data_IF_415078135187
#
_entry.id   IF_415078135187
#
_cell.length_a   1.000
_cell.length_b   1.000
_cell.length_c   1.000
_cell.angle_alpha   90.00
_cell.angle_beta   90.00
_cell.angle_gamma   90.00
#
_symmetry.space_group_name_H-M   'P 1'
#
loop_
_entity.id
_entity.type
_entity.pdbx_description
1 polymer ?
#
# COMPACT_ATOMS: atom_id res chain seq x y z
N UNK A 1 -14.67 7.80 16.71
CA UNK A 1 -14.13 6.41 17.45
C UNK A 1 -12.70 6.27 17.41
N UNK A 2 -12.09 6.00 18.35
CA UNK A 2 -10.76 5.57 18.31
C UNK A 2 -10.07 4.02 18.04
N UNK A 3 -9.80 4.30 16.77
CA UNK A 3 -10.00 3.04 16.05
C UNK A 3 -8.15 2.61 15.72
N UNK A 4 -7.56 1.24 16.20
CA UNK A 4 -6.19 0.86 15.67
C UNK A 4 -6.43 -0.26 14.52
N UNK A 5 -5.02 -0.26 13.62
CA UNK A 5 -5.33 -1.18 12.47
C UNK A 5 -3.95 -1.89 12.53
N UNK A 6 -3.83 -2.79 12.73
CA UNK A 6 -2.28 -3.55 13.11
C UNK A 6 -2.47 -4.37 11.67
N UNK A 7 -1.11 -3.50 11.19
CA UNK A 7 -0.73 -3.58 9.56
C UNK A 7 -0.92 -2.96 8.61
N UNK A 8 -0.13 -2.35 7.61
CA UNK A 8 -0.26 -1.43 6.77
C UNK A 8 0.42 -1.63 5.61
N UNK A 9 -0.65 -3.15 5.17
CA UNK A 9 -0.62 -3.52 4.01
C UNK A 9 -1.61 -2.79 3.01
N UNK A 10 -1.50 -2.87 1.66
CA UNK A 10 -2.79 -2.43 0.90
C UNK A 10 -4.05 -2.34 1.91
N UNK A 11 -4.88 -3.19 2.39
CA UNK A 11 -5.90 -3.21 3.31
C UNK A 11 -5.80 -2.10 4.10
N UNK A 12 -4.70 -2.51 4.79
CA UNK A 12 -4.87 -2.10 6.23
C UNK A 12 -4.77 -0.22 5.78
N UNK A 13 -3.96 0.53 4.91
CA UNK A 13 -3.80 1.71 4.38
C UNK A 13 -5.04 1.76 4.11
N UNK A 14 -6.17 1.51 2.68
CA UNK A 14 -7.00 1.88 2.71
C UNK A 14 -7.85 1.91 3.48
N UNK A 15 -8.25 1.20 4.41
CA UNK A 15 -8.87 1.05 5.60
C UNK A 15 -8.93 2.46 6.56
N UNK A 16 -7.37 2.84 6.85
CA UNK A 16 -7.01 3.98 7.72
C UNK A 16 -7.69 5.34 6.15
N UNK A 17 -7.27 5.21 4.79
CA UNK A 17 -7.70 6.37 4.10
C UNK A 17 -8.89 6.40 4.31
N UNK A 18 -10.18 5.22 4.17
CA UNK A 18 -11.49 5.65 4.43
C UNK A 18 -11.86 6.11 5.81
N UNK A 19 -11.51 5.49 7.00
CA UNK A 19 -12.32 5.79 8.29
C UNK A 19 -11.40 6.87 8.66
N UNK A 20 -10.24 7.49 8.16
CA UNK A 20 -9.82 8.82 8.92
C UNK A 20 -10.54 10.29 9.07
N UNK A 21 -11.34 10.39 8.00
CA UNK A 21 -12.40 11.01 7.70
C UNK A 21 -13.35 11.32 9.17
N UNK A 22 -13.60 10.69 10.00
CA UNK A 22 -14.99 10.56 11.06
C UNK A 22 -14.24 9.94 12.10
N UNK A 23 -13.12 9.21 12.37
CA UNK A 23 -12.45 8.38 13.30
C UNK A 23 -10.83 8.82 13.36
N UNK A 24 -10.46 8.93 14.73
CA UNK A 24 -9.15 8.76 15.50
C UNK A 24 -8.50 7.70 14.99
N UNK A 25 -7.57 7.79 14.10
CA UNK A 25 -7.20 6.17 13.39
C UNK A 25 -5.61 6.29 14.14
N UNK A 26 -5.20 4.96 14.60
CA UNK A 26 -3.58 4.77 14.55
C UNK A 26 -3.24 3.36 13.92
N UNK A 27 -2.25 3.32 13.61
CA UNK A 27 -1.75 2.73 12.63
C UNK A 27 -0.47 1.98 13.09
N UNK A 28 -0.14 0.61 13.43
CA UNK A 28 0.90 -0.25 13.24
C UNK A 28 1.15 -1.00 12.62
N UNK A 29 2.55 -1.38 12.66
CA UNK A 29 3.60 -1.84 11.43
C UNK A 29 4.31 -2.39 12.38
N UNK A 30 4.78 -3.99 11.88
CA UNK A 30 5.79 -4.05 12.41
C UNK A 30 7.09 -4.21 12.05
N UNK A 31 7.39 -3.75 10.21
CA UNK A 31 8.29 -3.58 9.77
C UNK A 31 8.73 -2.15 9.91
N UNK A 32 9.93 -1.68 9.28
CA UNK A 32 10.44 -0.72 9.39
C UNK A 32 9.95 0.17 8.05
N UNK A 33 8.84 -0.05 7.14
CA UNK A 33 8.01 0.95 5.68
C UNK A 33 7.04 -0.02 6.02
N UNK A 34 5.90 1.13 4.99
CA UNK A 34 5.20 0.87 5.25
C UNK A 34 4.55 0.21 3.87
N UNK A 35 3.39 -0.63 3.70
CA UNK A 35 2.99 -1.25 2.44
C UNK A 35 2.78 -2.24 2.36
N UNK A 36 3.14 -3.52 2.98
CA UNK A 36 3.83 -5.03 3.24
C UNK A 36 4.11 -5.62 1.90
N UNK A 37 3.38 -5.88 0.83
CA UNK A 37 3.64 -6.69 -0.25
C UNK A 37 3.55 -6.01 -1.39
N UNK A 38 2.82 -4.58 -0.91
CA UNK A 38 2.97 -3.38 -2.25
C UNK A 38 4.56 -2.81 -1.95
N UNK A 39 5.48 -3.56 -2.59
CA UNK A 39 7.32 -3.57 -2.27
C UNK A 39 8.11 -3.34 -3.40
N UNK A 40 8.38 -1.92 -3.66
CA UNK A 40 9.54 -1.07 -4.43
C UNK A 40 10.42 -1.37 -3.84
N UNK A 41 11.94 -1.92 -4.34
CA UNK A 41 13.05 -1.11 -3.60
C UNK A 41 13.77 -0.59 -5.18
N UNK A 42 14.48 0.30 -3.93
CA UNK A 42 15.38 0.97 -4.76
C UNK A 42 16.98 -0.30 -5.49
N UNK A 43 17.25 0.19 -6.79
CA UNK A 43 18.17 -0.31 -7.17
C UNK A 43 19.49 0.61 -8.28
N UNK A 44 20.43 0.45 -8.08
CA UNK A 44 21.70 0.90 -9.15
C UNK A 44 22.40 -0.43 -9.63
N UNK A 45 22.39 0.04 -11.19
CA UNK A 45 22.53 -0.81 -11.72
C UNK A 45 23.81 0.05 -13.02
N UNK A 46 24.63 -0.10 -13.28
CA UNK A 46 25.81 0.82 -13.73
C UNK A 46 25.65 1.99 -13.58
N UNK A 47 25.64 2.56 -13.22
CA UNK A 47 25.35 3.89 -12.24
C UNK A 47 23.91 4.69 -12.36
N UNK A 48 22.81 3.91 -12.86
CA UNK A 48 21.63 4.14 -13.11
C UNK A 48 20.73 3.87 -12.18
N UNK A 49 19.84 4.53 -11.34
CA UNK A 49 18.77 4.02 -10.74
C UNK A 49 17.72 3.84 -11.34
N UNK A 50 17.16 2.54 -10.56
CA UNK A 50 15.68 1.66 -10.95
C UNK A 50 14.70 1.55 -9.57
N UNK A 51 13.96 1.81 -9.49
CA UNK A 51 12.52 1.04 -9.17
C UNK A 51 12.17 0.06 -9.10
N UNK A 52 12.20 -0.91 -8.87
CA UNK A 52 11.52 -2.68 -8.78
C UNK A 52 11.18 -2.74 -7.91
N UNK A 53 9.77 -3.34 -8.36
CA UNK A 53 8.52 -3.99 -7.40
C UNK A 53 8.92 -5.52 -7.56
N UNK A 54 9.07 -5.91 -6.26
CA UNK A 54 9.48 -7.10 -5.95
C UNK A 54 8.55 -8.04 -5.18
N UNK A 55 7.06 -7.26 -5.13
CA UNK A 55 6.07 -8.00 -4.38
C UNK A 55 4.76 -7.66 -5.67
N UNK A 56 3.73 -6.65 -5.54
CA UNK A 56 2.71 -6.89 -6.20
C UNK A 56 3.18 -6.27 -7.56
N UNK A 57 3.59 -7.05 -8.43
CA UNK A 57 3.99 -6.55 -10.00
C UNK A 57 2.81 -6.61 -11.11
N UNK A 58 1.66 -7.24 -10.72
CA UNK A 58 0.28 -7.26 -11.96
C UNK A 58 -1.12 -6.38 -11.33
N UNK A 59 -1.19 -5.77 -12.25
CA UNK A 59 -2.62 -4.85 -12.13
C UNK A 59 -3.37 -4.90 -13.53
N UNK A 60 -4.39 -5.55 -13.72
CA UNK A 60 -5.35 -5.28 -14.32
C UNK A 60 -6.80 -5.43 -14.13
N UNK A 61 -7.72 -4.93 -15.28
CA UNK A 61 -9.13 -4.74 -15.15
C UNK A 61 -9.78 -6.19 -15.41
N UNK A 62 -9.09 -7.26 -15.98
CA UNK A 62 -10.18 -8.23 -15.96
C UNK A 62 -9.96 -8.68 -14.43
N UNK A 63 -9.13 -9.08 -13.70
CA UNK A 63 -8.59 -9.15 -12.42
C UNK A 63 -9.21 -8.02 -11.16
N UNK A 64 -9.11 -6.92 -11.19
CA UNK A 64 -9.32 -5.90 -10.47
C UNK A 64 -10.52 -5.14 -10.55
N UNK A 65 -11.69 -5.61 -11.06
CA UNK A 65 -12.97 -4.81 -11.01
C UNK A 65 -13.24 -3.58 -10.77
N UNK A 66 -12.71 -3.29 -8.91
CA UNK A 66 -13.13 -2.50 -8.13
C UNK A 66 -12.77 -0.91 -8.78
N UNK A 67 -12.02 -1.04 -9.57
CA UNK A 67 -11.05 0.56 -9.86
C UNK A 67 -11.03 0.99 -10.96
N UNK A 68 -12.16 0.47 -11.94
CA UNK A 68 -11.82 0.42 -13.36
C UNK A 68 -13.20 2.09 -13.56
N UNK A 69 -13.88 2.19 -12.64
CA UNK A 69 -14.65 3.52 -12.94
C UNK A 69 -14.75 4.66 -11.97
N UNK A 70 -13.37 4.95 -11.37
CA UNK A 70 -13.11 5.96 -10.73
C UNK A 70 -11.96 6.74 -11.31
N UNK A 71 -11.95 6.51 -12.41
CA UNK A 71 -11.32 8.06 -13.71
C UNK A 71 -12.48 8.69 -14.42
#
# INVERSE_FOLDING_TARGET
MNIAIIGTGISGLTCAYRLHQEHEVTLFEANDYIGGHTATVDVTLDGKEYAVDTGFIVYNDRTYKLHADDE
#
